data_IF_584456629060
#
_entry.id   IF_584456629060
#
_cell.length_a   1.000
_cell.length_b   1.000
_cell.length_c   1.000
_cell.angle_alpha   90.00
_cell.angle_beta   90.00
_cell.angle_gamma   90.00
#
_symmetry.space_group_name_H-M   'P 1'
#
loop_
_entity.id
_entity.type
_entity.pdbx_description
1 polymer ?
#
# COMPACT_ATOMS: atom_id res chain seq x y z
N UNK A 1 2.70 10.71 23.14
CA UNK A 1 2.13 9.27 23.21
C UNK A 1 2.38 8.14 21.78
N UNK A 2 2.19 7.29 22.37
CA UNK A 2 2.01 6.32 21.27
C UNK A 2 0.78 5.71 20.41
N UNK A 3 1.27 6.20 19.21
CA UNK A 3 0.07 5.64 17.84
C UNK A 3 -0.10 4.16 17.43
N UNK A 4 -1.36 3.52 18.01
CA UNK A 4 -1.64 2.00 17.46
C UNK A 4 -2.79 2.11 16.10
N UNK A 5 -1.99 1.76 15.23
CA UNK A 5 -3.06 1.44 13.87
C UNK A 5 -3.20 -0.12 13.99
N UNK A 6 -4.61 -0.03 13.80
CA UNK A 6 -5.49 -1.36 13.60
C UNK A 6 -6.35 -1.70 12.43
N UNK A 7 -5.97 -2.77 11.87
CA UNK A 7 -6.23 -3.46 10.65
C UNK A 7 -6.95 -4.51 10.48
N UNK A 8 -8.29 -4.25 9.94
CA UNK A 8 -9.06 -5.64 10.19
C UNK A 8 -9.17 -6.35 8.48
N UNK A 9 -7.92 -5.44 7.97
CA UNK A 9 -8.01 -6.29 6.31
C UNK A 9 -6.65 -5.14 6.01
N UNK A 10 -5.77 -5.64 4.93
CA UNK A 10 -4.77 -4.22 4.41
C UNK A 10 -5.37 -3.50 3.61
N UNK A 11 -6.48 -4.20 2.79
CA UNK A 11 -7.31 -3.05 2.02
C UNK A 11 -8.68 -2.91 2.45
N UNK A 12 -9.11 -1.65 2.09
CA UNK A 12 -10.88 -1.65 2.23
C UNK A 12 -11.84 -2.33 1.22
N UNK A 13 -12.96 -3.02 2.07
CA UNK A 13 -13.76 -3.43 0.87
C UNK A 13 -14.33 -2.42 0.04
N UNK A 14 -13.81 -1.33 -0.43
CA UNK A 14 -14.17 -1.35 -1.43
C UNK A 14 -13.12 -1.41 -2.82
N UNK A 15 -11.69 -1.48 -2.53
CA UNK A 15 -11.11 -2.02 -2.84
C UNK A 15 -11.24 -3.06 -4.76
N UNK A 16 -10.42 -2.87 -5.32
CA UNK A 16 -10.64 -3.32 -6.83
C UNK A 16 -9.72 -4.35 -6.59
N UNK A 17 -8.72 -4.25 -5.23
CA UNK A 17 -8.04 -5.57 -4.69
C UNK A 17 -8.48 -6.18 -3.56
N UNK A 18 -8.55 -7.45 -3.83
CA UNK A 18 -9.20 -8.27 -2.91
C UNK A 18 -8.08 -8.41 -1.85
N UNK A 19 -8.92 -7.88 -0.74
CA UNK A 19 -7.74 -8.35 0.77
C UNK A 19 -8.44 -9.38 1.35
N UNK A 20 -8.59 -10.49 1.33
CA UNK A 20 -9.29 -11.44 2.21
C UNK A 20 -8.09 -11.84 3.56
N UNK A 21 -8.39 -11.61 4.64
CA UNK A 21 -7.71 -11.70 6.03
C UNK A 21 -7.02 -13.13 6.11
N UNK A 22 -7.84 -13.62 6.11
CA UNK A 22 -7.57 -15.46 6.16
C UNK A 22 -6.50 -16.31 5.80
N UNK A 23 -5.48 -16.16 4.86
CA UNK A 23 -4.66 -16.08 4.19
C UNK A 23 -3.48 -15.80 4.73
N UNK A 24 -3.67 -14.52 5.33
CA UNK A 24 -2.31 -13.90 5.83
C UNK A 24 -2.20 -14.32 7.46
N UNK A 25 -3.66 -14.58 8.38
CA UNK A 25 -3.47 -15.21 9.23
C UNK A 25 -3.24 -16.84 9.37
N UNK A 26 -3.43 -17.47 8.40
CA UNK A 26 -2.74 -18.92 8.19
C UNK A 26 -1.63 -18.53 8.01
N UNK A 27 -0.22 -18.21 7.45
CA UNK A 27 0.59 -18.05 7.30
C UNK A 27 1.66 -17.04 8.17
N UNK A 28 0.84 -16.57 9.05
CA UNK A 28 1.29 -15.91 10.05
C UNK A 28 2.70 -16.53 11.15
N UNK A 29 3.54 -15.87 11.19
CA UNK A 29 4.48 -16.93 12.34
C UNK A 29 4.55 -16.57 13.96
N UNK A 30 4.70 -17.40 14.38
CA UNK A 30 4.64 -16.85 16.06
C UNK A 30 6.10 -16.16 16.17
N UNK A 31 5.68 -15.52 17.42
CA UNK A 31 7.36 -14.69 17.84
C UNK A 31 7.47 -15.62 19.44
N UNK A 32 8.49 -15.10 20.32
CA UNK A 32 9.01 -16.01 21.33
C UNK A 32 7.98 -15.83 22.48
N UNK A 33 7.32 -14.63 22.75
CA UNK A 33 5.87 -15.10 23.07
C UNK A 33 4.92 -15.47 22.53
N UNK A 34 4.26 -16.98 22.63
CA UNK A 34 3.02 -17.11 21.83
C UNK A 34 2.04 -16.64 21.28
N UNK A 35 1.48 -15.83 22.33
CA UNK A 35 0.32 -14.88 22.06
C UNK A 35 0.44 -13.74 20.95
N UNK A 36 1.49 -13.93 20.84
CA UNK A 36 2.16 -12.67 19.53
C UNK A 36 2.57 -13.94 18.06
N UNK A 37 1.98 -13.08 17.12
CA UNK A 37 2.48 -13.42 15.46
C UNK A 37 2.26 -12.16 15.04
N UNK A 38 3.49 -12.89 13.92
CA UNK A 38 3.60 -11.43 12.61
C UNK A 38 3.70 -12.08 11.52
N UNK A 39 3.41 -11.46 10.36
CA UNK A 39 3.22 -11.47 9.02
C UNK A 39 4.17 -12.37 8.91
N UNK A 40 3.78 -13.18 7.78
CA UNK A 40 5.24 -13.87 6.88
C UNK A 40 5.89 -12.79 6.27
N UNK A 41 7.37 -13.05 6.02
CA UNK A 41 8.28 -12.06 5.61
C UNK A 41 7.57 -11.43 3.88
N UNK A 42 6.86 -12.35 3.12
CA UNK A 42 6.98 -11.99 2.14
C UNK A 42 5.31 -11.18 2.09
N UNK A 43 4.52 -11.31 2.92
CA UNK A 43 2.89 -10.80 3.53
C UNK A 43 3.65 -9.26 4.16
N UNK A 44 4.82 -9.20 4.96
CA UNK A 44 5.35 -8.33 5.69
C UNK A 44 5.39 -6.88 4.46
N UNK A 45 6.40 -7.57 2.95
CA UNK A 45 6.77 -6.73 2.38
C UNK A 45 5.39 -5.76 1.33
N UNK A 46 4.54 -7.25 1.04
CA UNK A 46 3.13 -6.79 0.19
C UNK A 46 2.61 -5.82 1.17
N UNK A 47 2.26 -6.09 2.02
CA UNK A 47 1.49 -5.04 2.81
C UNK A 47 2.49 -3.62 3.17
N UNK A 48 3.68 -3.71 3.32
CA UNK A 48 4.21 -2.31 3.37
C UNK A 48 4.50 -1.52 1.82
N UNK A 49 4.41 -2.54 0.83
CA UNK A 49 4.18 -1.72 -0.51
C UNK A 49 2.61 -1.14 -1.25
N UNK A 50 1.55 -2.38 -0.27
CA UNK A 50 0.66 -1.45 -0.64
C UNK A 50 0.05 -0.45 0.41
N UNK A 51 0.65 -0.20 1.63
CA UNK A 51 1.00 0.61 1.86
C UNK A 51 1.68 2.23 1.15
N UNK A 52 2.60 2.03 0.51
CA UNK A 52 3.59 2.58 -0.25
C UNK A 52 2.77 2.84 -1.42
N UNK A 53 2.05 2.33 -2.30
CA UNK A 53 1.56 2.74 -3.50
C UNK A 53 -0.09 2.81 -3.43
N UNK A 54 -0.94 2.33 -2.88
CA UNK A 54 -1.85 2.75 -2.12
C UNK A 54 -2.88 3.61 -0.82
N UNK A 55 -1.60 3.88 -0.14
CA UNK A 55 -2.20 4.67 1.21
C UNK A 55 -1.55 6.42 1.51
N UNK A 56 -1.05 6.58 -0.17
CA UNK A 56 -0.50 7.70 -0.21
C UNK A 56 -1.37 9.07 -0.11
N UNK A 57 -0.97 10.67 0.84
CA UNK A 57 -1.74 10.97 0.57
C UNK A 57 -1.40 12.64 -0.18
N UNK A 58 -2.51 13.11 -0.87
CA UNK A 58 -2.22 14.01 -1.98
C UNK A 58 -1.67 15.01 -1.82
N UNK A 59 -1.01 16.11 -0.66
CA UNK A 59 0.28 16.19 0.04
C UNK A 59 1.23 15.62 0.29
N UNK A 60 1.31 14.58 0.96
CA UNK A 60 2.75 14.26 1.10
C UNK A 60 3.43 13.00 -0.31
N UNK A 61 2.18 12.27 -1.21
CA UNK A 61 2.32 11.72 -2.44
C UNK A 61 3.06 10.19 -1.45
N UNK A 62 3.92 9.51 -2.02
CA UNK A 62 4.81 8.65 -1.95
C UNK A 62 6.06 9.05 -1.23
N UNK A 63 6.05 8.07 0.52
CA UNK A 63 6.97 8.54 1.29
C UNK A 63 7.98 7.41 1.14
N UNK A 64 9.32 8.42 0.96
CA UNK A 64 10.70 7.79 0.71
C UNK A 64 11.30 6.15 1.79
N UNK A 65 10.55 6.77 3.31
CA UNK A 65 10.62 5.75 4.03
C UNK A 65 10.31 5.01 4.32
N UNK A 66 8.66 4.57 3.42
CA UNK A 66 8.15 3.54 3.39
C UNK A 66 8.71 2.28 2.09
N UNK A 67 9.66 3.41 1.34
CA UNK A 67 10.50 2.18 0.15
C UNK A 67 11.54 1.72 1.05
N UNK A 68 12.33 3.04 1.54
CA UNK A 68 13.77 2.04 2.91
C UNK A 68 13.24 1.21 3.26
N UNK A 69 11.97 0.80 4.01
CA UNK A 69 11.74 -0.31 4.89
C UNK A 69 11.32 -1.12 4.14
N UNK A 70 11.21 -1.52 2.91
CA UNK A 70 10.81 -2.27 1.54
C UNK A 70 12.40 -3.00 1.17
N UNK A 71 13.31 -1.68 1.19
CA UNK A 71 14.85 -1.90 0.96
C UNK A 71 15.40 -3.40 2.10
N UNK A 72 14.97 -2.76 3.53
CA UNK A 72 15.32 -3.42 4.45
C UNK A 72 15.08 -4.42 4.59
N UNK A 73 13.32 -5.17 4.19
CA UNK A 73 12.93 -5.94 4.60
C UNK A 73 13.04 -7.21 3.34
N UNK A 74 13.44 -6.51 2.35
CA UNK A 74 14.00 -7.24 1.13
C UNK A 74 15.17 -7.77 1.28
N UNK A 75 16.32 -7.34 1.68
CA UNK A 75 17.35 -6.93 2.75
C UNK A 75 17.82 -8.20 3.26
N UNK A 76 16.85 -8.24 4.25
CA UNK A 76 16.68 -9.08 5.78
C UNK A 76 16.64 -10.38 5.20
N UNK A 77 15.19 -11.01 4.69
CA UNK A 77 14.80 -11.89 4.46
C UNK A 77 14.84 -12.51 3.31
N UNK A 78 15.51 -11.49 2.29
CA UNK A 78 16.60 -12.14 1.08
C UNK A 78 17.79 -13.23 1.61
N UNK A 79 17.54 -13.25 2.88
CA UNK A 79 18.60 -14.39 3.15
C UNK A 79 18.07 -15.70 3.40
N UNK A 80 16.61 -15.89 3.78
CA UNK A 80 15.90 -16.46 4.23
C UNK A 80 16.01 -17.79 2.85
N UNK A 81 16.31 -19.23 2.67
CA UNK A 81 16.43 -20.11 2.15
C UNK A 81 14.59 -19.93 1.43
N UNK A 82 14.43 -20.02 -0.18
CA UNK A 82 13.46 -19.94 -0.33
C UNK A 82 12.67 -18.66 -0.21
N UNK A 83 13.06 -17.70 0.06
CA UNK A 83 12.21 -16.44 0.08
C UNK A 83 11.53 -16.13 -0.93
N UNK A 84 12.74 -15.54 -1.62
CA UNK A 84 12.64 -14.89 -3.37
C UNK A 84 11.85 -15.58 -4.16
N UNK A 85 11.89 -17.22 -4.01
CA UNK A 85 10.82 -18.57 -4.73
C UNK A 85 9.62 -18.51 -4.37
N UNK A 86 9.38 -18.10 -3.39
CA UNK A 86 7.93 -17.80 -2.58
C UNK A 86 7.05 -16.48 -2.74
N UNK A 87 7.74 -14.96 -2.57
CA UNK A 87 7.59 -13.65 -2.80
C UNK A 87 6.78 -13.45 -3.86
N UNK A 88 6.61 -13.89 -5.62
CA UNK A 88 5.90 -14.15 -6.47
C UNK A 88 4.51 -14.26 -7.06
N UNK A 89 4.60 -15.93 -6.25
CA UNK A 89 4.00 -16.78 -6.05
C UNK A 89 2.87 -16.07 -4.91
N UNK A 90 3.07 -15.24 -4.15
CA UNK A 90 2.75 -14.89 -2.78
C UNK A 90 1.79 -13.73 -3.36
N UNK A 91 2.43 -12.94 -3.93
CA UNK A 91 1.85 -11.50 -4.74
C UNK A 91 1.01 -12.17 -5.25
N UNK A 92 0.55 -13.49 -6.39
CA UNK A 92 -0.09 -13.20 -7.10
C UNK A 92 -1.27 -13.89 -6.59
N UNK A 93 -1.26 -14.77 -5.61
CA UNK A 93 -2.36 -15.62 -4.61
C UNK A 93 -2.84 -14.15 -3.98
N UNK A 94 -2.26 -13.28 -3.65
CA UNK A 94 -2.97 -12.18 -2.87
C UNK A 94 -3.28 -10.79 -3.85
N UNK A 95 -3.09 -10.90 -5.51
CA UNK A 95 -3.29 -9.88 -6.30
C UNK A 95 -2.58 -8.73 -6.43
N UNK A 96 -1.41 -8.64 -5.56
CA UNK A 96 -0.51 -7.56 -5.13
C UNK A 96 0.58 -7.25 -6.42
N UNK A 97 0.62 -8.16 -7.53
CA UNK A 97 1.67 -8.40 -8.35
C UNK A 97 2.04 -7.00 -8.93
N UNK A 98 1.44 -6.22 -8.65
CA UNK A 98 1.59 -4.58 -9.82
C UNK A 98 2.74 -3.60 -8.47
N UNK A 99 1.92 -3.86 -7.02
CA UNK A 99 3.00 -3.17 -5.99
C UNK A 99 4.29 -3.46 -5.92
N UNK A 100 4.75 -5.17 -6.01
CA UNK A 100 5.29 -5.82 -6.10
C UNK A 100 6.47 -5.03 -6.85
N UNK A 101 6.38 -5.37 -8.35
CA UNK A 101 6.65 -4.62 -9.62
C UNK A 101 7.55 -3.23 -9.48
N UNK A 102 6.80 -2.44 -9.21
CA UNK A 102 7.06 -1.36 -8.80
C UNK A 102 7.72 -1.10 -7.61
N UNK A 103 7.42 -1.81 -6.25
CA UNK A 103 8.46 -1.79 -5.32
C UNK A 103 10.29 -1.96 -5.37
N UNK A 104 9.97 -3.33 -6.21
CA UNK A 104 11.33 -4.13 -6.91
C UNK A 104 11.97 -3.22 -7.87
N UNK A 105 11.19 -2.53 -8.64
CA UNK A 105 12.19 -1.61 -9.43
C UNK A 105 12.81 -0.43 -8.93
N UNK A 106 11.76 0.11 -8.07
CA UNK A 106 12.36 1.41 -7.84
C UNK A 106 13.29 1.09 -6.24
N UNK A 107 13.10 -0.08 -5.36
CA UNK A 107 13.80 -0.11 -4.26
C UNK A 107 14.99 -0.37 -4.94
N UNK A 108 15.28 -1.17 -6.46
CA UNK A 108 16.76 -1.67 -6.71
C UNK A 108 17.29 -0.29 -7.54
N UNK A 109 16.18 0.54 -8.06
CA UNK A 109 16.74 1.92 -8.54
C UNK A 109 17.21 2.77 -7.39
N UNK A 110 16.70 2.77 -6.51
CA UNK A 110 17.39 3.87 -5.39
C UNK A 110 18.15 3.60 -4.66
N UNK A 111 18.21 1.79 -3.93
CA UNK A 111 18.90 1.46 -2.40
C UNK A 111 19.92 0.61 -3.24
N UNK A 112 19.75 0.19 -4.35
CA UNK A 112 20.74 -0.81 -5.30
C UNK A 112 19.93 -2.63 -4.56
N UNK A 113 19.19 -2.81 -4.07
CA UNK A 113 18.44 -3.73 -3.54
C UNK A 113 19.35 -5.27 -4.67
N UNK A 114 19.53 -5.93 -3.33
CA UNK A 114 19.99 -7.09 -4.36
C UNK A 114 19.08 -7.89 -4.44
N UNK A 115 18.59 -8.01 -5.83
CA UNK A 115 17.54 -8.48 -6.22
C UNK A 115 17.63 -9.61 -7.38
N UNK A 116 17.25 -10.71 -6.87
CA UNK A 116 17.53 -12.39 -8.14
C UNK A 116 17.12 -11.73 -9.33
N UNK A 117 17.66 -11.96 -10.38
CA UNK A 117 17.29 -11.42 -11.95
C UNK A 117 15.68 -12.57 -12.18
N UNK A 118 15.92 -13.63 -11.84
CA UNK A 118 14.58 -14.63 -11.68
C UNK A 118 13.67 -14.11 -11.47
N UNK A 119 13.60 -13.31 -10.33
CA UNK A 119 12.70 -13.11 -9.73
C UNK A 119 11.49 -11.54 -10.34
N UNK A 120 12.98 -10.87 -10.97
CA UNK A 120 12.38 -10.28 -11.84
C UNK A 120 11.53 -9.99 -13.28
N UNK A 121 12.21 -11.34 -13.86
CA UNK A 121 11.51 -11.77 -14.84
C UNK A 121 10.23 -12.48 -14.75
N UNK A 122 10.35 -13.19 -13.60
CA UNK A 122 8.69 -13.61 -12.89
C UNK A 122 7.87 -13.14 -12.63
N UNK A 123 8.32 -11.46 -12.48
CA UNK A 123 7.23 -10.40 -12.52
C UNK A 123 6.86 -10.05 -14.10
N UNK A 124 8.03 -10.09 -15.49
CA UNK A 124 7.48 -9.31 -16.38
C UNK A 124 6.11 -8.91 -16.85
N UNK A 125 5.44 -10.46 -16.43
CA UNK A 125 3.97 -10.63 -17.10
C UNK A 125 3.22 -10.03 -16.24
N UNK A 126 3.49 -9.12 -15.28
CA UNK A 126 2.60 -8.11 -13.82
C UNK A 126 3.03 -7.14 -14.41
N UNK A 127 3.96 -6.79 -15.31
CA UNK A 127 4.50 -5.43 -15.95
C UNK A 127 3.21 -4.32 -16.06
N UNK A 128 3.29 -3.46 -16.36
CA UNK A 128 2.44 -2.90 -16.63
C UNK A 128 3.00 -2.17 -18.08
N UNK A 129 1.86 -2.44 -19.47
CA UNK A 129 2.22 -2.24 -20.45
C UNK A 129 2.84 -0.95 -21.18
N UNK A 130 3.80 -0.87 -22.09
CA UNK A 130 4.79 0.12 -22.22
C UNK A 130 4.71 1.33 -21.85
N UNK A 131 3.70 2.56 -22.31
CA UNK A 131 3.28 3.57 -22.31
C UNK A 131 3.01 3.97 -20.62
N UNK A 132 2.38 3.16 -20.01
CA UNK A 132 2.21 3.25 -18.46
C UNK A 132 3.26 2.90 -17.90
N UNK A 133 4.33 1.91 -18.43
CA UNK A 133 5.57 1.55 -17.61
C UNK A 133 6.22 2.85 -17.65
N UNK A 134 6.69 3.19 -18.63
CA UNK A 134 7.40 4.68 -18.77
C UNK A 134 7.01 6.05 -18.27
N UNK A 135 5.48 5.93 -18.07
CA UNK A 135 4.98 6.99 -17.59
C UNK A 135 5.04 7.27 -15.82
N UNK A 136 5.26 5.46 -15.44
CA UNK A 136 4.91 5.39 -13.71
C UNK A 136 6.54 5.53 -13.66
N UNK A 137 7.47 5.24 -14.15
CA UNK A 137 8.79 5.44 -14.15
C UNK A 137 9.16 6.71 -14.10
N UNK A 138 8.37 7.28 -14.54
CA UNK A 138 9.03 8.76 -14.07
C UNK A 138 8.23 9.56 -13.21
N UNK A 139 6.94 9.00 -12.82
CA UNK A 139 6.13 9.61 -12.01
C UNK A 139 6.38 9.14 -10.14
N UNK A 140 6.56 7.90 -10.32
CA UNK A 140 6.98 7.64 -9.30
C UNK A 140 8.17 8.06 -8.15
N UNK A 141 9.52 8.02 -8.92
CA UNK A 141 10.57 9.02 -8.18
C UNK A 141 10.22 10.29 -8.01
N UNK A 142 9.19 11.24 -8.73
CA UNK A 142 9.01 12.47 -8.73
C UNK A 142 8.03 12.72 -7.34
N UNK A 143 7.34 11.51 -7.12
CA UNK A 143 6.67 11.51 -5.70
C UNK A 143 6.92 10.96 -4.46
N UNK A 144 7.91 10.10 -4.56
CA UNK A 144 8.61 9.67 -3.99
C UNK A 144 9.91 10.96 -2.91
N UNK A 145 10.42 11.42 -3.69
CA UNK A 145 11.33 12.51 -3.22
C UNK A 145 10.76 13.75 -2.47
N UNK A 146 10.84 14.23 -2.05
CA UNK A 146 10.40 15.64 -0.88
C UNK A 146 10.93 16.52 -1.64
N UNK A 147 10.17 17.67 -1.94
CA UNK A 147 10.26 18.99 -2.25
C UNK A 147 11.62 19.96 -2.00
N UNK A 148 12.09 20.64 -2.47
CA UNK A 148 12.76 21.58 -1.72
C UNK A 148 11.83 22.63 -1.08
N UNK A 149 11.91 23.10 0.15
CA UNK A 149 11.25 23.93 0.63
C UNK A 149 11.00 25.16 -0.19
N UNK A 150 12.46 25.37 -0.65
CA UNK A 150 12.37 27.00 -1.63
C UNK A 150 12.55 26.84 -3.09
N UNK A 151 12.01 25.86 -3.28
CA UNK A 151 11.78 25.84 -5.06
C UNK A 151 11.13 24.60 -4.85
N UNK A 152 10.08 24.84 -4.73
CA UNK A 152 8.30 24.03 -4.95
C UNK A 152 8.31 23.52 -6.43
N UNK A 153 8.71 22.00 -6.82
CA UNK A 153 8.45 21.80 -8.31
C UNK A 153 6.99 21.32 -8.94
N UNK A 154 6.43 22.12 -9.56
CA UNK A 154 5.38 21.67 -10.16
C UNK A 154 5.02 20.58 -10.71
N UNK A 155 5.85 20.31 -11.41
CA UNK A 155 5.93 18.67 -11.84
C UNK A 155 5.59 17.81 -10.78
N UNK A 156 6.46 17.92 -9.61
CA UNK A 156 6.35 17.05 -8.62
C UNK A 156 5.18 16.81 -7.83
N UNK A 157 4.56 18.09 -8.09
CA UNK A 157 3.10 18.72 -7.57
C UNK A 157 2.18 17.92 -8.40
N UNK A 158 2.28 17.78 -9.43
CA UNK A 158 1.56 17.23 -10.66
C UNK A 158 1.45 15.66 -10.64
N UNK A 159 2.96 15.24 -10.09
CA UNK A 159 3.38 13.54 -9.87
C UNK A 159 2.51 13.22 -8.54
N UNK A 160 2.38 13.69 -7.52
CA UNK A 160 1.80 13.30 -6.53
C UNK A 160 0.57 13.25 -6.51
N UNK A 161 0.16 14.30 -6.88
CA UNK A 161 -1.21 14.36 -7.38
C UNK A 161 -1.92 13.13 -8.01
N UNK A 162 -1.22 12.92 -9.52
CA UNK A 162 -1.81 12.27 -10.42
C UNK A 162 -1.71 10.43 -9.54
N UNK A 163 -0.82 10.48 -8.79
CA UNK A 163 -0.53 9.05 -8.17
C UNK A 163 -1.38 9.18 -7.09
N UNK A 164 -1.64 9.92 -6.01
CA UNK A 164 -3.14 10.19 -5.13
C UNK A 164 -4.23 9.85 -6.49
N UNK A 165 -4.91 10.40 -7.23
CA UNK A 165 -5.73 10.04 -7.97
C UNK A 165 -5.78 8.58 -8.35
N UNK A 166 -5.02 8.03 -8.76
CA UNK A 166 -4.50 6.68 -8.88
C UNK A 166 -4.59 5.91 -8.10
N UNK A 167 -4.25 6.10 -6.97
CA UNK A 167 -4.36 5.20 -5.58
C UNK A 167 -5.68 5.13 -5.38
N UNK A 168 -6.33 6.27 -5.34
CA UNK A 168 -7.71 6.62 -4.63
C UNK A 168 -9.02 5.36 -5.53
N UNK A 169 -8.65 5.77 -7.04
CA UNK A 169 -9.41 4.71 -8.08
C UNK A 169 -9.41 3.65 -7.42
N UNK A 170 -7.85 2.75 -7.42
CA UNK A 170 -7.55 1.53 -6.88
C UNK A 170 -8.66 1.22 -5.55
N UNK A 171 -8.46 1.74 -4.38
CA UNK A 171 -9.21 1.86 -3.57
C UNK A 171 -11.11 1.82 -3.61
N UNK A 172 -11.24 2.62 -4.18
CA UNK A 172 -12.70 3.22 -4.45
C UNK A 172 -13.28 3.91 -6.19
N UNK A 173 -13.35 2.89 -6.94
CA UNK A 173 -13.32 2.59 -8.50
C UNK A 173 -14.75 4.14 -8.27
N UNK A 174 -14.95 5.32 -9.62
CA UNK A 174 -15.71 5.83 -9.65
C UNK A 174 -16.59 6.13 -9.06
N UNK A 175 -17.27 4.65 -9.82
CA UNK A 175 -18.73 4.52 -9.86
C UNK A 175 -19.27 4.21 -8.45
N UNK A 176 -18.64 3.40 -7.73
CA UNK A 176 -19.01 3.68 -6.25
C UNK A 176 -18.52 4.50 -5.37
N UNK A 177 -18.11 5.64 -5.82
CA UNK A 177 -17.56 7.10 -5.62
C UNK A 177 -18.63 7.66 -5.43
N UNK A 178 -19.38 7.61 -6.93
CA UNK A 178 -20.56 8.35 -7.22
C UNK A 178 -21.94 7.83 -6.34
N UNK A 179 -21.94 6.91 -6.11
CA UNK A 179 -23.20 5.89 -5.49
C UNK A 179 -22.89 6.34 -4.13
N UNK A 180 -21.62 6.78 -3.47
CA UNK A 180 -21.34 6.91 -1.99
C UNK A 180 -21.54 8.17 -1.84
N UNK A 181 -20.95 9.34 -2.72
CA UNK A 181 -21.38 10.53 -2.51
C UNK A 181 -22.79 10.96 -2.76
N UNK A 182 -23.14 10.23 -3.92
CA UNK A 182 -25.06 10.82 -3.67
C UNK A 182 -25.88 10.05 -2.67
N UNK A 183 -25.25 8.68 -1.90
CA UNK A 183 -26.17 8.66 -0.85
C UNK A 183 -25.64 9.14 -0.05
N UNK A 184 -24.96 9.95 0.51
CA UNK A 184 -24.65 11.06 1.43
C UNK A 184 -24.72 12.10 1.35
N UNK A 185 -25.13 12.72 0.21
CA UNK A 185 -26.11 13.93 -0.30
C UNK A 185 -27.37 13.59 -0.41
N UNK A 186 -27.80 12.65 -0.16
CA UNK A 186 -29.37 12.56 -0.16
C UNK A 186 -29.76 12.50 1.72
N UNK A 187 -28.86 11.53 2.27
CA UNK A 187 -29.16 11.43 3.64
C UNK A 187 -29.15 12.67 4.32
N UNK A 188 -28.01 13.72 3.93
CA UNK A 188 -27.88 15.24 4.65
C UNK A 188 -28.78 15.69 4.19
N UNK A 189 -29.51 15.32 3.06
CA UNK A 189 -30.58 16.52 2.26
C UNK A 189 -31.94 16.13 3.20
N UNK A 190 -32.27 15.09 3.71
CA UNK A 190 -33.12 14.29 4.16
C UNK A 190 -33.16 14.44 5.50
N UNK A 191 -31.64 15.32 6.19
CA UNK A 191 -31.66 15.47 7.53
C UNK A 191 -31.39 14.24 8.43
N UNK A 192 -30.92 13.11 7.85
CA UNK A 192 -30.71 12.14 8.84
C UNK A 192 -29.27 12.52 9.35
N UNK A 193 -29.11 13.37 10.56
CA UNK A 193 -27.63 13.31 11.97
C UNK A 193 -27.74 12.62 11.79
N UNK A 194 -26.62 11.61 11.66
CA UNK A 194 -25.76 9.99 12.41
C UNK A 194 -25.68 10.53 13.65
N UNK A 195 -27.03 10.86 14.74
CA UNK A 195 -26.95 10.67 15.91
C UNK A 195 -25.61 9.70 16.58
N UNK A 196 -23.69 9.99 16.68
CA UNK A 196 -23.03 9.86 16.89
C UNK A 196 -23.80 10.02 18.47
N UNK A 197 -23.75 8.99 19.27
CA UNK A 197 -24.81 9.07 20.68
C UNK A 197 -23.25 8.63 21.54
N UNK A 198 -22.61 10.36 21.50
CA UNK A 198 -21.47 10.27 22.19
C UNK A 198 -21.64 9.66 23.59
N UNK A 199 -22.79 9.86 24.11
CA UNK A 199 -22.80 9.26 25.79
C UNK A 199 -22.87 8.29 25.56
N UNK A 200 -22.43 7.05 24.66
CA UNK A 200 -21.79 5.61 25.14
C UNK A 200 -20.38 5.26 25.09
N UNK A 201 -19.21 6.73 25.12
CA UNK A 201 -17.90 6.52 24.95
C UNK A 201 -17.43 6.71 26.39
N UNK A 202 -18.57 7.35 27.45
CA UNK A 202 -18.45 7.70 28.32
C UNK A 202 -17.80 6.84 29.94
N UNK A 203 -18.36 5.29 29.68
CA UNK A 203 -18.48 4.46 30.26
C UNK A 203 -18.00 3.17 30.57
N UNK A 204 -16.90 3.84 29.67
CA UNK A 204 -15.65 2.43 30.87
C UNK A 204 -14.46 3.31 30.63
N UNK A 205 -14.65 4.38 31.58
CA UNK A 205 -13.31 5.02 33.06
C UNK A 205 -13.91 4.75 34.00
N UNK A 206 -14.35 3.67 34.63
CA UNK A 206 -14.53 3.49 36.83
C UNK A 206 -13.77 2.05 36.04
#
# INVERSE_FOLDING_TARGET
GTEIDIHHRLLPKTSHLASAPAPLFAAARTLADPRLRILAPADMILHALVHLFLEGDPDEGLRLRDLADVHDLLCHHGQEPAFWASLVPRARALGFQRPLFYGLHHAHQFFGTPIPPDVLHELEDAAPAWPIRKLMNRLIPLALLPGHPDHPSRLAALARWLIYVRAHWLRMPPGLLIKHLSHKAWLRLRGFRKRVDLAQLDLKQQ
#
